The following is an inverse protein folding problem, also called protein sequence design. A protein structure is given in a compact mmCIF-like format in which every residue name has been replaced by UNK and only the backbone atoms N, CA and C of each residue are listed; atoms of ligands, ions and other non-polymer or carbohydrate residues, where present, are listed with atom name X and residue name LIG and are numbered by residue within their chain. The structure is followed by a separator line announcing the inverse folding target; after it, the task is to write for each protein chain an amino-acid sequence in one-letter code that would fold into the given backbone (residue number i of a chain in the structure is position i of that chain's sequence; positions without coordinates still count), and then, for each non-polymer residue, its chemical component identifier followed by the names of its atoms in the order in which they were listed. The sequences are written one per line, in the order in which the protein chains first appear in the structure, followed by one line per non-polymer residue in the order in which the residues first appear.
data_IF_637921636009
#
_entry.id   IF_637921636009
#
_cell.length_a   1.000
_cell.length_b   1.000
_cell.length_c   1.000
_cell.angle_alpha   90.00
_cell.angle_beta   90.00
_cell.angle_gamma   90.00
#
_symmetry.space_group_name_H-M   'P 1'
#
loop_
_entity.id
_entity.type
_entity.pdbx_description
1 polymer ?
#
# COMPACT_ATOMS: atom_id res chain seq x y z
N UNK A 1 -0.29 1.54 28.54
CA UNK A 1 -1.47 0.85 28.81
C UNK A 1 -2.34 0.70 27.77
N UNK A 2 -3.19 1.37 27.57
CA UNK A 2 -4.48 1.62 26.51
C UNK A 2 -4.07 1.89 25.39
N UNK A 3 -3.14 2.71 25.09
CA UNK A 3 -2.33 2.77 24.22
C UNK A 3 -1.79 1.54 23.50
N UNK A 4 -0.78 0.90 24.45
CA UNK A 4 -0.55 -0.68 23.96
C UNK A 4 -1.40 -1.28 23.54
N UNK A 5 -2.96 -1.34 24.40
CA UNK A 5 -3.39 -2.23 23.49
C UNK A 5 -4.00 -2.14 22.49
N UNK A 6 -4.35 -0.88 22.00
CA UNK A 6 -4.87 -0.64 20.80
C UNK A 6 -3.70 -1.00 19.83
N UNK A 7 -2.25 -0.74 20.00
CA UNK A 7 -1.29 -0.79 18.76
C UNK A 7 -0.88 -2.53 18.90
N UNK A 8 -1.00 -3.44 19.98
CA UNK A 8 -1.26 -4.74 19.83
C UNK A 8 -2.74 -5.52 19.18
N UNK A 9 -3.55 -4.59 19.58
CA UNK A 9 -4.89 -4.63 18.38
C UNK A 9 -4.36 -4.65 17.25
N UNK A 10 -4.16 -3.79 16.32
CA UNK A 10 -3.91 -3.61 15.49
C UNK A 10 -2.37 -4.81 14.28
N UNK A 11 -1.32 -4.68 15.52
CA UNK A 11 -0.48 -5.94 15.26
C UNK A 11 -1.17 -7.31 14.73
N UNK A 12 -1.89 -7.69 15.79
CA UNK A 12 -2.81 -9.08 15.63
C UNK A 12 -3.33 -9.21 14.52
N UNK A 13 -4.23 -8.11 14.04
CA UNK A 13 -4.94 -8.31 13.23
C UNK A 13 -4.36 -8.33 11.77
N UNK A 14 -3.29 -7.14 11.62
CA UNK A 14 -2.13 -7.36 10.63
C UNK A 14 -1.80 -8.56 10.70
N UNK A 15 -1.26 -9.21 11.37
CA UNK A 15 -0.26 -10.39 11.48
C UNK A 15 -1.16 -11.49 10.91
N UNK A 16 -2.49 -11.80 11.33
CA UNK A 16 -3.48 -12.78 10.67
C UNK A 16 -3.70 -11.98 8.89
N UNK A 17 -4.00 -10.95 8.89
CA UNK A 17 -3.80 -10.74 7.27
C UNK A 17 -2.85 -11.07 6.93
N UNK A 18 -1.49 -11.05 6.57
CA UNK A 18 -0.22 -11.14 6.32
C UNK A 18 -0.13 -12.58 6.12
N UNK A 19 -0.31 -13.28 7.12
CA UNK A 19 -0.12 -14.95 7.11
C UNK A 19 -1.17 -15.45 6.64
N UNK A 20 -2.15 -15.16 5.53
CA UNK A 20 -3.46 -15.50 4.89
C UNK A 20 -3.29 -15.12 3.50
N UNK A 21 -2.80 -13.22 3.25
CA UNK A 21 -3.07 -12.71 1.92
C UNK A 21 -2.07 -13.05 1.00
N UNK A 22 -0.70 -12.87 1.83
CA UNK A 22 0.35 -12.73 1.29
C UNK A 22 0.80 -14.82 0.28
N UNK A 23 0.33 -15.38 1.43
CA UNK A 23 1.10 -17.03 0.47
C UNK A 23 -0.34 -17.17 -0.15
N UNK A 24 -1.39 -16.72 -0.02
CA UNK A 24 -2.60 -16.72 -1.06
C UNK A 24 -2.43 -16.29 -2.40
N UNK A 25 -1.32 -14.59 -2.42
CA UNK A 25 -1.67 -13.88 -3.44
C UNK A 25 -0.27 -14.57 -4.54
N UNK A 26 0.56 -15.31 -3.58
CA UNK A 26 2.12 -15.80 -4.55
C UNK A 26 1.50 -16.89 -4.63
N UNK A 27 0.50 -17.97 -4.21
CA UNK A 27 0.14 -19.34 -4.53
C UNK A 27 -1.19 -19.19 -6.16
N UNK A 28 -1.62 -18.02 -6.14
CA UNK A 28 -2.60 -17.82 -7.28
C UNK A 28 -1.68 -17.64 -8.65
N UNK A 29 -0.54 -16.84 -8.07
CA UNK A 29 0.23 -16.09 -9.16
C UNK A 29 1.12 -17.46 -9.77
N UNK A 30 1.56 -18.30 -8.93
CA UNK A 30 2.50 -19.38 -9.32
C UNK A 30 1.26 -20.26 -10.00
N UNK A 31 0.17 -20.15 -9.69
CA UNK A 31 -0.86 -21.62 -10.15
C UNK A 31 -1.12 -20.77 -11.99
N UNK A 32 -1.57 -19.50 -11.78
CA UNK A 32 -1.77 -18.57 -13.36
C UNK A 32 -0.61 -18.72 -14.29
N UNK A 33 0.48 -19.10 -13.66
CA UNK A 33 1.80 -19.46 -14.39
C UNK A 33 1.65 -20.40 -14.94
N UNK A 34 1.45 -21.36 -13.91
CA UNK A 34 1.33 -22.40 -14.28
C UNK A 34 0.39 -23.08 -15.62
N UNK A 35 -0.90 -22.38 -15.41
CA UNK A 35 -2.11 -22.70 -15.79
C UNK A 35 -1.87 -22.00 -17.71
N UNK A 36 -1.24 -21.26 -17.44
CA UNK A 36 -0.42 -20.06 -19.17
C UNK A 36 -0.12 -20.93 -19.67
N UNK A 37 1.50 -21.92 -19.04
CA UNK A 37 2.01 -22.74 -19.73
C UNK A 37 0.98 -23.85 -20.41
N UNK A 38 0.60 -24.67 -19.81
CA UNK A 38 -0.51 -25.66 -19.73
C UNK A 38 -0.98 -25.39 -21.25
N UNK A 39 -1.94 -24.03 -20.98
CA UNK A 39 -2.84 -24.04 -22.18
C UNK A 39 -2.05 -23.54 -23.38
N UNK A 40 -1.23 -23.03 -23.61
CA UNK A 40 -0.41 -22.97 -24.59
C UNK A 40 0.62 -24.25 -24.99
N UNK A 41 0.71 -25.24 -24.89
CA UNK A 41 1.05 -26.71 -24.89
C UNK A 41 2.30 -26.92 -24.78
N UNK A 42 3.14 -25.83 -23.67
CA UNK A 42 4.60 -25.68 -23.21
C UNK A 42 4.72 -26.71 -22.15
N UNK A 43 5.99 -26.72 -21.85
CA UNK A 43 6.85 -27.55 -20.71
C UNK A 43 6.85 -26.68 -19.67
N UNK A 44 6.47 -27.20 -18.29
CA UNK A 44 6.40 -26.52 -17.20
C UNK A 44 6.39 -27.84 -15.89
N UNK A 45 7.45 -27.55 -15.50
CA UNK A 45 7.25 -28.58 -13.75
C UNK A 45 6.32 -27.80 -12.95
N UNK A 46 5.39 -28.68 -12.36
CA UNK A 46 4.28 -28.37 -11.29
C UNK A 46 5.11 -27.35 -10.60
N UNK A 47 4.50 -26.53 -9.63
CA UNK A 47 4.78 -25.33 -8.61
C UNK A 47 5.50 -26.74 -7.50
N UNK A 48 4.57 -27.91 -7.03
CA UNK A 48 4.71 -28.18 -5.98
C UNK A 48 6.24 -29.09 -6.49
N UNK A 49 6.88 -29.15 -7.21
CA UNK A 49 8.51 -29.21 -7.74
C UNK A 49 9.37 -28.40 -6.96
N UNK A 50 9.18 -27.30 -6.97
CA UNK A 50 9.55 -26.52 -6.28
C UNK A 50 9.50 -25.89 -4.75
N UNK A 51 8.62 -26.60 -4.24
CA UNK A 51 8.09 -26.38 -3.01
C UNK A 51 8.70 -25.58 -1.88
N UNK A 52 9.59 -26.34 -1.57
CA UNK A 52 10.46 -25.27 -0.88
C UNK A 52 10.89 -23.94 -1.42
N UNK A 53 11.74 -23.78 -2.44
CA UNK A 53 12.18 -22.67 -3.24
C UNK A 53 10.68 -21.22 -2.84
N UNK A 54 9.46 -22.32 -2.68
CA UNK A 54 8.02 -21.61 -2.81
C UNK A 54 8.29 -20.62 -1.50
N UNK A 55 8.38 -21.86 -0.58
CA UNK A 55 7.90 -21.68 0.80
C UNK A 55 9.01 -20.65 1.52
N UNK A 56 10.12 -20.64 1.05
CA UNK A 56 11.32 -19.34 1.53
C UNK A 56 10.94 -18.69 0.86
N UNK A 57 10.49 -18.04 -0.35
CA UNK A 57 10.42 -16.85 -0.58
C UNK A 57 8.94 -16.46 0.19
N UNK A 58 7.89 -17.18 0.24
CA UNK A 58 7.28 -17.11 0.84
C UNK A 58 7.14 -16.78 2.44
N UNK A 59 7.69 -17.10 3.38
CA UNK A 59 9.11 -16.47 4.31
C UNK A 59 9.32 -14.78 4.72
N UNK A 60 9.85 -15.16 2.96
CA UNK A 60 10.75 -13.92 3.00
C UNK A 60 9.92 -12.90 3.09
N UNK A 61 8.95 -12.93 1.86
CA UNK A 61 7.85 -11.41 1.85
C UNK A 61 6.86 -11.43 3.27
N UNK A 62 6.86 -12.73 4.00
CA UNK A 62 5.90 -12.41 5.50
C UNK A 62 6.51 -11.93 6.34
N UNK A 63 7.99 -12.17 6.25
CA UNK A 63 8.88 -11.32 7.68
C UNK A 63 8.96 -9.49 6.96
N UNK A 64 9.17 -9.86 6.13
CA UNK A 64 9.47 -8.35 5.12
C UNK A 64 8.43 -7.62 5.75
N UNK A 65 7.34 -7.89 5.45
CA UNK A 65 6.09 -7.35 5.44
C UNK A 65 5.42 -7.00 7.31
N UNK A 66 6.06 -8.02 8.07
CA UNK A 66 5.88 -7.74 9.43
C UNK A 66 6.52 -7.04 10.04
N UNK A 67 7.81 -6.59 9.66
CA UNK A 67 9.04 -6.04 9.73
C UNK A 67 8.44 -4.30 9.44
N UNK A 68 7.77 -3.97 8.33
CA UNK A 68 7.18 -2.77 7.55
C UNK A 68 6.71 -2.06 8.84
N UNK A 69 5.49 -2.84 8.68
CA UNK A 69 4.30 -2.88 9.65
C UNK A 69 4.76 -2.78 11.51
N UNK A 70 5.62 -3.66 11.86
CA UNK A 70 6.12 -3.30 13.25
C UNK A 70 6.64 -1.48 13.17
N UNK A 71 7.67 -1.36 12.61
CA UNK A 71 8.55 -0.26 12.56
C UNK A 71 6.91 0.95 12.74
N UNK A 72 6.22 1.08 11.50
CA UNK A 72 5.28 1.75 11.65
C UNK A 72 4.41 2.33 13.42
N UNK A 73 4.37 1.04 13.80
CA UNK A 73 3.77 0.96 14.90
C UNK A 73 4.53 1.56 16.16
N UNK A 74 5.65 1.28 15.84
CA UNK A 74 6.79 1.02 16.81
C UNK A 74 7.00 2.88 16.72
N UNK A 75 7.02 3.57 15.21
CA UNK A 75 7.09 5.35 15.58
C UNK A 75 5.87 6.07 16.14
N UNK A 76 4.84 4.89 16.32
CA UNK A 76 3.59 5.69 16.32
C UNK A 76 3.24 5.93 17.91
N UNK A 77 4.00 4.63 18.63
CA UNK A 77 4.21 4.33 19.87
C UNK A 77 5.49 5.48 20.83
N UNK A 78 6.72 5.65 19.80
CA UNK A 78 7.82 6.14 20.40
C UNK A 78 7.41 8.17 20.21
N UNK A 79 6.38 8.53 19.47
CA UNK A 79 5.90 9.63 18.77
C UNK A 79 5.10 9.68 20.49
N UNK A 80 3.95 9.24 20.89
CA UNK A 80 2.71 9.31 22.07
C UNK A 80 3.51 9.16 23.17
N UNK A 81 4.50 8.47 23.07
CA UNK A 81 5.49 8.80 24.37
C UNK A 81 6.22 9.89 24.55
N UNK A 82 6.99 9.87 23.50
CA UNK A 82 7.50 11.46 23.74
C UNK A 82 6.91 12.85 23.91
N UNK A 83 5.65 12.62 23.38
CA UNK A 83 4.39 13.92 24.06
C UNK A 83 3.88 13.30 25.25
N UNK A 84 3.58 12.20 25.75
CA UNK A 84 3.39 11.99 27.19
C UNK A 84 4.48 12.68 28.23
N UNK A 85 5.80 12.22 27.94
CA UNK A 85 7.22 12.62 28.90
C UNK A 85 7.23 13.48 28.36
N UNK A 86 7.17 14.77 27.55
CA UNK A 86 7.56 16.20 27.82
C UNK A 86 6.05 16.92 28.29
N UNK A 87 6.50 17.59 29.66
CA UNK A 87 5.37 18.31 30.43
C UNK A 87 5.11 19.23 29.28
N UNK A 88 5.31 19.68 28.28
CA UNK A 88 4.22 20.68 27.34
C UNK A 88 3.04 20.32 27.04
N UNK A 89 2.82 19.40 26.63
CA UNK A 89 1.04 18.54 26.42
C UNK A 89 0.23 18.31 27.39
N UNK A 90 -0.45 19.09 28.11
CA UNK A 90 -1.20 18.75 29.29
C UNK A 90 -2.23 18.42 28.95
N UNK A 91 -2.80 18.44 27.43
CA UNK A 91 -4.27 18.13 26.62
C UNK A 91 -4.05 16.36 26.74
N UNK A 92 -3.04 16.03 25.80
CA UNK A 92 -3.15 14.54 26.52
C UNK A 92 -2.94 13.86 27.33
N UNK A 93 -2.30 14.42 28.09
CA UNK A 93 -2.65 14.04 29.86
C UNK A 93 -3.98 14.36 30.28
N UNK A 94 -4.70 15.03 29.91
CA UNK A 94 -6.28 15.13 29.90
C UNK A 94 -7.23 14.16 29.43
N UNK A 95 -6.82 13.82 28.12
CA UNK A 95 -7.53 13.41 27.79
C UNK A 95 -7.49 11.72 27.45
N UNK A 96 -6.42 11.35 28.75
CA UNK A 96 -5.93 10.25 29.03
C UNK A 96 -6.34 10.25 30.32
N UNK A 97 -6.30 11.23 31.35
CA UNK A 97 -7.44 11.12 32.61
C UNK A 97 -8.56 11.45 32.48
N UNK A 98 -9.56 12.19 31.16
CA UNK A 98 -10.67 11.76 31.02
C UNK A 98 -10.82 10.98 30.97
N UNK A 99 -10.59 10.16 29.68
CA UNK A 99 -11.31 9.08 29.85
C UNK A 99 -10.99 7.43 30.99
N UNK A 100 -10.07 8.24 31.23
CA UNK A 100 -10.04 7.07 33.06
C UNK A 100 -10.85 7.31 33.91
N UNK A 101 -11.23 8.33 34.20
CA UNK A 101 -11.95 9.56 34.66
C UNK A 101 -13.60 8.90 34.25
N UNK A 102 -13.91 9.06 33.15
CA UNK A 102 -15.02 8.76 32.69
C UNK A 102 -15.37 7.62 32.51
N UNK A 103 -14.47 6.58 32.54
CA UNK A 103 -14.39 4.70 32.91
C UNK A 103 -14.61 5.03 34.24
N UNK A 104 -14.68 5.18 35.81
CA UNK A 104 -14.27 5.16 36.79
C UNK A 104 -15.90 5.56 36.85
N UNK A 105 -16.45 7.13 36.81
CA UNK A 105 -17.68 7.80 36.57
C UNK A 105 -18.71 7.01 36.30
N UNK A 106 -18.50 6.73 34.76
CA UNK A 106 -19.80 6.40 33.75
C UNK A 106 -19.76 4.72 34.20
N UNK A 107 -19.48 4.10 34.47
CA UNK A 107 -19.02 2.52 34.52
C UNK A 107 -18.55 2.37 32.75
N UNK A 108 -18.18 2.88 31.88
CA UNK A 108 -17.99 2.32 30.49
C UNK A 108 -17.00 1.68 30.28
N UNK A 109 -17.34 0.40 29.33
CA UNK A 109 -16.67 -0.31 29.16
C UNK A 109 -15.04 -0.02 28.80
N UNK A 110 -13.83 -1.16 29.28
CA UNK A 110 -12.35 -1.23 28.30
C UNK A 110 -11.98 -0.26 27.25
N UNK A 111 -13.45 -1.15 26.11
CA UNK A 111 -13.63 -0.76 24.60
C UNK A 111 -13.47 0.75 24.45
N UNK A 112 -14.97 1.05 25.26
CA UNK A 112 -15.45 2.38 25.01
C UNK A 112 -14.44 3.34 25.46
N UNK A 113 -13.52 3.31 26.64
CA UNK A 113 -12.24 4.31 27.12
C UNK A 113 -11.56 4.16 25.60
N UNK A 114 -11.01 3.23 25.67
CA UNK A 114 -10.12 3.03 23.79
C UNK A 114 -10.67 3.63 22.66
N UNK A 115 -11.74 3.79 22.48
CA UNK A 115 -12.26 3.96 21.62
C UNK A 115 -12.20 5.59 21.41
N UNK A 116 -12.50 6.23 22.90
CA UNK A 116 -12.46 8.08 22.97
C UNK A 116 -10.64 7.77 22.48
N UNK A 117 -10.16 7.01 23.68
CA UNK A 117 -8.74 7.49 23.27
C UNK A 117 -8.09 7.90 21.99
N UNK A 118 -8.59 6.78 20.88
CA UNK A 118 -8.37 6.72 19.63
C UNK A 118 -9.04 7.82 19.36
N UNK A 119 -10.04 7.98 19.35
CA UNK A 119 -10.48 9.64 18.84
C UNK A 119 -9.93 10.94 18.90
N UNK A 120 -8.87 10.94 20.07
CA UNK A 120 -8.51 11.91 20.86
C UNK A 120 -7.27 12.22 19.94
N UNK A 121 -6.53 11.02 19.77
CA UNK A 121 -5.53 10.56 19.22
C UNK A 121 -5.35 10.66 17.35
N UNK A 122 -6.56 10.39 17.02
CA UNK A 122 -6.67 11.03 15.97
C UNK A 122 -6.76 12.39 15.65
N UNK A 123 -7.28 12.81 16.00
CA UNK A 123 -8.05 14.42 16.17
C UNK A 123 -7.01 15.01 16.03
N UNK A 124 -5.74 14.75 16.80
CA UNK A 124 -4.29 15.49 16.96
C UNK A 124 -3.60 15.11 16.29
N UNK A 125 -3.70 14.35 15.02
CA UNK A 125 -3.02 13.57 14.18
C UNK A 125 -1.75 13.01 14.49
N UNK A 126 -1.72 12.26 15.71
CA UNK A 126 -0.51 11.10 16.28
C UNK A 126 -0.62 10.04 15.81
N UNK A 127 -1.92 9.51 14.83
CA UNK A 127 -1.65 7.92 14.80
C UNK A 127 -1.08 8.27 12.73
N UNK A 128 -0.01 8.71 12.63
CA UNK A 128 0.47 8.67 11.59
C UNK A 128 1.78 8.27 11.61
N UNK A 129 2.28 7.52 10.54
CA UNK A 129 3.72 7.15 10.07
C UNK A 129 4.54 8.21 9.12
N UNK A 130 5.80 8.63 9.64
CA UNK A 130 6.20 9.34 8.40
C UNK A 130 6.75 8.29 7.09
N UNK A 131 6.79 8.84 6.51
CA UNK A 131 7.32 8.08 5.43
C UNK A 131 7.78 8.95 4.11
N UNK A 132 9.16 8.67 4.07
CA UNK A 132 10.05 9.03 2.88
C UNK A 132 11.07 9.50 3.64
N UNK A 133 12.08 10.36 3.14
CA UNK A 133 13.10 11.06 3.83
C UNK A 133 13.17 12.45 3.83
N UNK A 134 14.20 13.22 4.56
CA UNK A 134 14.39 14.47 4.22
C UNK A 134 13.33 15.64 3.71
N UNK A 135 14.01 16.30 3.19
CA UNK A 135 12.73 17.26 2.78
C UNK A 135 11.44 16.67 1.75
N UNK A 136 11.44 15.60 1.67
CA UNK A 136 10.14 14.76 0.77
C UNK A 136 9.65 13.86 2.03
N UNK A 137 9.81 13.95 3.23
CA UNK A 137 9.33 13.33 3.65
C UNK A 137 7.73 13.98 4.69
N UNK A 138 6.79 13.07 4.67
CA UNK A 138 5.36 13.45 5.14
C UNK A 138 5.25 12.39 5.98
N UNK A 139 3.89 12.57 6.53
CA UNK A 139 2.72 12.09 7.63
C UNK A 139 1.84 11.14 6.43
N UNK A 140 1.59 9.64 7.03
CA UNK A 140 0.77 9.09 6.77
C UNK A 140 0.00 8.48 7.85
N UNK A 141 -1.27 8.82 7.57
CA UNK A 141 -2.19 8.18 8.57
C UNK A 141 -1.93 6.64 8.76
N UNK A 142 -1.96 5.58 9.87
CA UNK A 142 -1.17 4.27 9.88
C UNK A 142 -1.97 3.72 8.87
N UNK A 143 -3.85 3.72 8.82
CA UNK A 143 -4.57 2.97 7.98
C UNK A 143 -3.76 3.14 6.90
N UNK A 144 -3.91 4.52 5.93
CA UNK A 144 -3.18 4.30 4.68
C UNK A 144 -1.84 3.54 4.74
N UNK A 145 -1.44 3.81 5.59
CA UNK A 145 0.09 2.59 5.12
C UNK A 145 -0.01 1.75 5.27
N UNK A 146 -0.92 1.09 6.12
CA UNK A 146 -0.53 -0.21 5.92
C UNK A 146 -1.50 -1.03 4.92
N UNK A 147 -2.58 -0.12 4.57
CA UNK A 147 -3.23 -0.29 3.35
C UNK A 147 -2.38 -0.32 1.75
N UNK A 148 -1.72 0.47 2.03
CA UNK A 148 -0.39 0.35 0.82
C UNK A 148 0.98 -0.02 1.32
N UNK A 149 1.38 -0.56 2.40
CA UNK A 149 2.30 -1.83 2.44
C UNK A 149 1.20 -3.13 1.70
N UNK A 150 0.25 -3.32 2.27
CA UNK A 150 0.03 -4.69 2.13
C UNK A 150 -0.84 -5.03 0.36
N UNK A 151 -0.98 -3.64 -0.28
CA UNK A 151 -1.23 -3.81 -1.58
C UNK A 151 0.42 -3.97 -2.20
N UNK A 152 1.33 -3.22 -1.57
CA UNK A 152 2.21 -3.34 -2.31
C UNK A 152 3.15 -4.95 -2.27
N UNK A 153 3.14 -5.21 -1.28
CA UNK A 153 3.56 -6.62 -1.00
C UNK A 153 2.64 -7.67 -1.39
N UNK A 154 1.75 -7.31 -1.62
CA UNK A 154 0.33 -8.61 -2.39
C UNK A 154 0.84 -8.65 -3.99
N UNK A 155 1.52 -7.76 -4.29
CA UNK A 155 1.61 -7.60 -5.76
C UNK A 155 3.01 -8.05 -5.83
N UNK A 156 4.24 -7.74 -5.07
CA UNK A 156 5.68 -8.05 -5.05
C UNK A 156 5.12 -9.66 -4.95
N UNK A 157 4.87 -10.21 -4.09
CA UNK A 157 4.36 -11.84 -3.84
C UNK A 157 4.05 -12.12 -5.52
N UNK A 158 3.06 -11.59 -6.09
CA UNK A 158 2.52 -12.29 -7.37
C UNK A 158 3.89 -11.88 -8.42
N UNK A 159 4.88 -11.03 -8.40
CA UNK A 159 5.77 -11.13 -9.30
C UNK A 159 6.95 -11.65 -8.99
N UNK A 160 6.93 -11.86 -7.45
CA UNK A 160 8.26 -13.15 -7.00
C UNK A 160 8.25 -14.53 -7.57
N UNK A 161 6.92 -14.65 -7.52
CA UNK A 161 6.49 -16.10 -7.52
C UNK A 161 6.21 -16.45 -8.76
N UNK A 162 6.42 -15.57 -10.11
CA UNK A 162 6.32 -15.60 -11.47
C UNK A 162 7.68 -15.32 -11.61
N UNK A 163 8.28 -14.66 -11.10
CA UNK A 163 9.87 -15.09 -11.41
C UNK A 163 10.86 -15.91 -10.97
N UNK A 164 10.58 -16.71 -9.91
CA UNK A 164 10.96 -18.03 -9.32
C UNK A 164 10.12 -19.15 -10.18
N UNK A 165 9.25 -19.22 -10.56
CA UNK A 165 8.37 -20.43 -11.04
C UNK A 165 9.68 -20.29 -12.78
N UNK A 166 9.67 -19.07 -13.34
CA UNK A 166 10.13 -19.23 -14.63
C UNK A 166 11.59 -19.46 -14.45
N UNK A 167 12.09 -19.19 -14.05
CA UNK A 167 13.71 -19.23 -13.48
C UNK A 167 14.02 -20.99 -13.33
N UNK A 168 12.95 -20.92 -12.11
CA UNK A 168 13.53 -22.87 -11.78
C UNK A 168 13.11 -23.86 -13.14
N UNK A 169 12.50 -23.59 -14.31
CA UNK A 169 11.78 -24.16 -15.39
C UNK A 169 13.03 -23.75 -16.44
N UNK A 170 13.93 -22.71 -16.29
CA UNK A 170 14.90 -22.34 -17.03
C UNK A 170 14.20 -21.28 -18.24
N UNK A 171 13.03 -20.48 -17.99
CA UNK A 171 12.62 -19.59 -18.46
C UNK A 171 13.31 -18.22 -17.50
N UNK A 172 13.87 -17.59 -18.81
CA UNK A 172 14.34 -15.90 -18.21
C UNK A 172 13.94 -15.17 -18.90
N UNK A 173 12.30 -14.38 -20.00
CA UNK A 173 12.37 -13.35 -20.43
C UNK A 173 10.72 -13.29 -19.57
N UNK A 174 10.46 -11.53 -19.61
CA UNK A 174 9.36 -11.40 -18.73
C UNK A 174 9.08 -10.62 -19.42
N UNK A 175 7.68 -9.97 -19.24
CA UNK A 175 7.08 -8.75 -20.07
C UNK A 175 6.31 -7.83 -18.77
N UNK A 176 6.76 -6.69 -18.84
CA UNK A 176 6.28 -5.94 -17.46
C UNK A 176 4.57 -5.63 -18.60
N UNK A 177 3.65 -5.39 -17.47
CA UNK A 177 2.44 -5.00 -18.23
C UNK A 177 2.28 -3.50 -18.72
N UNK A 178 0.94 -3.41 -19.17
CA UNK A 178 0.78 -1.48 -19.69
C UNK A 178 -0.58 -1.30 -18.59
N UNK A 179 -0.09 0.38 -18.26
CA UNK A 179 -1.81 0.39 -17.81
C UNK A 179 -1.64 2.34 -18.14
N UNK A 180 -2.80 2.21 -18.55
CA UNK A 180 -3.41 3.81 -18.72
C UNK A 180 -4.12 4.37 -17.79
N UNK A 181 -4.15 5.29 -17.43
CA UNK A 181 -2.68 6.55 -17.50
C UNK A 181 -1.81 5.59 -16.24
N UNK A 182 -0.36 5.98 -16.55
CA UNK A 182 0.85 5.36 -15.66
C UNK A 182 1.35 6.65 -15.23
N UNK A 183 2.14 6.27 -14.50
CA UNK A 183 2.91 7.34 -13.39
C UNK A 183 4.32 7.32 -15.00
N UNK A 184 5.16 8.67 -13.94
CA UNK A 184 6.33 8.81 -15.11
C UNK A 184 7.45 7.85 -14.98
N UNK A 185 7.57 7.57 -13.96
CA UNK A 185 8.44 6.02 -13.90
C UNK A 185 8.15 4.79 -14.66
N UNK A 186 6.93 4.70 -14.42
CA UNK A 186 6.17 3.72 -15.01
C UNK A 186 6.56 3.05 -16.24
N UNK A 187 6.01 4.65 -16.59
CA UNK A 187 6.01 5.01 -18.16
C UNK A 187 7.02 4.66 -19.12
N UNK A 188 8.27 4.77 -18.06
CA UNK A 188 9.86 4.21 -18.85
C UNK A 188 10.04 3.12 -18.79
N UNK A 189 9.26 2.32 -18.48
CA UNK A 189 9.59 0.54 -17.85
C UNK A 189 8.43 -0.27 -18.59
N UNK A 190 7.07 0.30 -18.80
CA UNK A 190 6.15 -1.09 -18.97
C UNK A 190 6.49 -1.28 -20.58
N UNK A 191 5.40 -2.30 -21.19
CA UNK A 191 6.02 -2.90 -22.28
C UNK A 191 7.15 -3.53 -22.51
N UNK A 192 7.97 -3.27 -22.06
CA UNK A 192 9.31 -3.84 -21.97
C UNK A 192 8.93 -5.69 -21.33
N UNK A 193 10.46 -5.73 -22.77
CA UNK A 193 10.92 -7.31 -22.05
C UNK A 193 12.10 -7.17 -21.51
N UNK A 194 12.09 -8.33 -20.09
CA UNK A 194 13.32 -7.95 -19.35
C UNK A 194 13.69 -9.18 -19.23
N UNK A 195 15.44 -9.24 -18.80
CA UNK A 195 16.01 -10.60 -18.82
C UNK A 195 15.97 -11.13 -17.23
N UNK A 196 15.08 -12.26 -16.51
CA UNK A 196 15.40 -12.05 -15.23
C UNK A 196 16.87 -12.21 -14.61
N UNK A 197 17.54 -13.14 -15.54
CA UNK A 197 18.90 -13.62 -14.98
C UNK A 197 19.67 -12.40 -15.21
N UNK A 198 19.09 -11.29 -16.74
CA UNK A 198 20.49 -10.51 -17.18
C UNK A 198 21.32 -10.90 -17.76
N UNK A 199 21.72 -12.06 -17.95
CA UNK A 199 22.21 -12.74 -19.02
C UNK A 199 21.82 -12.64 -20.55
N UNK A 200 20.97 -12.40 -20.96
CA UNK A 200 20.33 -12.38 -22.43
C UNK A 200 20.71 -10.83 -23.07
N UNK A 201 21.58 -10.59 -23.81
CA UNK A 201 22.07 -9.42 -24.18
C UNK A 201 21.14 -8.51 -24.83
N UNK A 202 20.19 -9.47 -25.53
CA UNK A 202 18.79 -8.44 -26.11
C UNK A 202 17.80 -7.72 -25.32
N UNK A 203 17.76 -8.03 -24.50
CA UNK A 203 16.89 -7.54 -23.18
C UNK A 203 17.53 -6.89 -21.82
N UNK A 204 16.79 -5.85 -21.45
CA UNK A 204 17.75 -5.87 -20.21
C UNK A 204 17.39 -6.26 -18.90
N UNK A 205 18.26 -6.21 -17.92
CA UNK A 205 18.46 -7.07 -16.93
C UNK A 205 16.72 -6.63 -16.12
N UNK A 206 16.17 -7.51 -15.54
CA UNK A 206 14.87 -7.16 -14.25
C UNK A 206 14.92 -6.39 -13.52
N UNK A 207 16.13 -5.98 -13.18
CA UNK A 207 17.17 -5.39 -11.77
C UNK A 207 16.58 -3.97 -12.12
N UNK A 208 16.95 -4.06 -13.53
CA UNK A 208 16.66 -2.25 -13.54
C UNK A 208 14.85 -1.67 -13.49
N UNK A 209 13.93 -2.68 -13.61
CA UNK A 209 12.35 -2.11 -13.66
C UNK A 209 12.45 -2.21 -11.83
N UNK A 210 13.06 -3.01 -11.37
CA UNK A 210 13.06 -3.32 -9.85
C UNK A 210 14.28 -3.08 -9.05
N UNK A 211 14.57 -1.31 -9.22
CA UNK A 211 15.81 -1.73 -9.06
C UNK A 211 16.02 -1.08 -7.15
N UNK A 212 14.60 -0.69 -6.46
CA UNK A 212 14.49 -0.43 -5.28
C UNK A 212 14.78 -2.16 -4.25
N UNK A 213 15.00 -3.24 -4.75
CA UNK A 213 15.68 -4.85 -4.13
C UNK A 213 14.08 -5.48 -3.99
N UNK A 214 12.97 -4.17 -4.31
CA UNK A 214 11.69 -5.17 -4.20
C UNK A 214 11.25 -5.79 -5.40
N UNK A 215 10.25 -6.56 -5.79
CA UNK A 215 9.57 -7.04 -6.81
C UNK A 215 8.51 -6.03 -7.26
N UNK A 216 8.66 -5.03 -6.89
CA UNK A 216 7.72 -3.93 -8.54
C UNK A 216 9.00 -2.31 -7.99
N UNK A 217 7.50 -1.73 -8.98
CA UNK A 217 8.75 -0.13 -9.46
C UNK A 217 9.05 0.51 -8.36
N UNK A 218 7.78 0.53 -7.24
CA UNK A 218 7.20 0.97 -6.45
C UNK A 218 6.06 1.41 -5.61
N UNK A 219 5.81 2.18 -4.37
CA UNK A 219 4.63 1.69 -3.66
C UNK A 219 3.87 1.95 -4.56
N UNK A 220 2.25 1.24 -4.12
CA UNK A 220 1.21 1.48 -5.01
C UNK A 220 1.05 1.12 -6.78
N UNK A 221 2.62 0.85 -6.87
CA UNK A 221 2.87 0.22 -8.76
C UNK A 221 1.70 -1.07 -8.92
N UNK A 222 0.77 -1.14 -10.18
CA UNK A 222 0.32 -1.95 -10.28
C UNK A 222 0.78 -2.79 -11.82
N UNK A 223 1.61 -2.87 -12.04
CA UNK A 223 2.30 -3.28 -12.88
C UNK A 223 2.74 -4.83 -12.55
N UNK A 224 3.02 -5.60 -13.17
CA UNK A 224 2.94 -6.88 -13.16
C UNK A 224 4.06 -7.29 -14.17
N UNK A 225 4.73 -8.64 -13.94
CA UNK A 225 5.62 -9.10 -14.86
C UNK A 225 4.38 -10.79 -15.43
N UNK A 226 4.63 -10.75 -16.71
CA UNK A 226 4.16 -11.86 -17.61
C UNK A 226 5.08 -12.95 -18.09
N UNK A 227 4.69 -14.23 -18.28
CA UNK A 227 5.88 -14.75 -19.30
C UNK A 227 6.01 -14.05 -20.17
N UNK A 228 7.26 -14.37 -20.93
CA UNK A 228 7.77 -14.13 -22.66
C UNK A 228 8.62 -14.59 -22.97
N UNK A 229 7.30 -15.34 -24.06
CA UNK A 229 7.78 -17.16 -24.59
C UNK A 229 8.11 -16.60 -25.63
N UNK A 230 9.05 -16.85 -26.71
CA UNK A 230 9.49 -16.44 -28.07
C UNK A 230 8.80 -17.43 -29.29
N UNK A 231 9.17 -18.79 -28.38
CA UNK A 231 8.37 -19.67 -29.59
C UNK A 231 6.60 -19.48 -29.48
N UNK A 232 5.64 -18.56 -28.99
CA UNK A 232 4.82 -17.74 -28.77
C UNK A 232 4.70 -16.67 -29.88
N UNK A 233 6.15 -16.38 -30.39
CA UNK A 233 5.69 -14.73 -30.81
C UNK A 233 6.07 -15.00 -32.20
N UNK A 234 5.66 -13.65 -32.99
CA UNK A 234 6.25 -13.96 -34.74
C UNK A 234 7.58 -13.28 -34.12
N UNK A 235 8.12 -13.48 -35.72
CA UNK A 235 9.68 -12.90 -35.73
C UNK A 235 9.64 -11.49 -35.50
N UNK A 236 8.17 -10.86 -35.85
CA UNK A 236 8.46 -9.19 -35.93
C UNK A 236 8.07 -8.85 -34.39
N UNK A 237 7.36 -8.97 -33.76
CA UNK A 237 6.55 -9.05 -32.70
C UNK A 237 8.16 -9.13 -31.40
N UNK A 238 9.01 -10.12 -31.89
CA UNK A 238 10.19 -10.28 -31.60
C UNK A 238 11.24 -9.51 -31.61
N UNK A 239 11.39 -9.03 -32.86
CA UNK A 239 12.46 -7.64 -33.00
C UNK A 239 11.36 -6.29 -32.37
N UNK A 240 10.07 -6.19 -32.25
CA UNK A 240 9.62 -4.81 -31.81
C UNK A 240 10.00 -4.18 -30.14
N UNK A 241 9.79 -6.11 -29.85
CA UNK A 241 9.94 -6.24 -27.96
C UNK A 241 11.55 -6.00 -28.07
N UNK A 242 12.91 -6.67 -28.82
CA UNK A 242 13.59 -5.81 -28.59
C UNK A 242 14.23 -4.27 -28.98
N UNK A 243 13.77 -3.80 -29.54
CA UNK A 243 13.87 -2.44 -30.25
C UNK A 243 13.15 -1.64 -28.67
N UNK A 244 12.19 -2.19 -28.77
CA UNK A 244 11.23 -1.12 -27.35
C UNK A 244 12.30 -1.44 -26.11
N UNK A 245 12.59 -2.55 -25.75
CA UNK A 245 13.41 -2.76 -24.86
C UNK A 245 14.94 -2.00 -24.54
N UNK A 246 15.53 -1.77 -25.50
CA UNK A 246 16.99 -1.25 -25.61
C UNK A 246 16.31 0.28 -26.01
N UNK A 247 15.10 0.46 -26.06
CA UNK A 247 15.39 2.32 -26.24
C UNK A 247 15.69 3.02 -25.18
N UNK A 248 15.61 4.45 -25.01
CA UNK A 248 16.04 4.78 -23.62
C UNK A 248 14.67 5.26 -22.58
N UNK A 249 15.28 4.70 -21.61
CA UNK A 249 14.94 5.20 -20.60
C UNK A 249 13.62 6.11 -19.69
N UNK A 250 13.42 7.08 -21.30
CA UNK A 250 12.57 8.10 -21.12
C UNK A 250 11.14 7.72 -20.91
N UNK A 251 10.66 9.26 -20.62
CA UNK A 251 8.83 9.02 -19.92
C UNK A 251 8.43 9.23 -21.98
N UNK A 252 7.74 8.25 -22.25
CA UNK A 252 7.39 8.57 -23.69
C UNK A 252 5.71 8.97 -23.57
N UNK A 253 5.47 8.98 -22.87
CA UNK A 253 3.60 10.00 -22.33
C UNK A 253 3.96 10.48 -23.51
N UNK A 254 2.81 10.71 -24.41
CA UNK A 254 1.67 12.46 -24.58
C UNK A 254 1.16 13.15 -23.72
N UNK A 255 1.51 14.42 -23.90
CA UNK A 255 0.94 15.46 -22.81
C UNK A 255 -0.13 15.41 -22.71
N UNK A 256 -1.44 14.36 -23.58
CA UNK A 256 -2.18 14.30 -23.11
C UNK A 256 -2.77 13.06 -21.86
N UNK A 257 -2.05 11.82 -21.75
CA UNK A 257 -1.94 11.35 -21.03
C UNK A 257 -1.24 12.09 -20.09
N UNK A 258 0.07 12.94 -19.83
CA UNK A 258 0.58 13.06 -18.76
C UNK A 258 -0.25 14.39 -18.26
N UNK A 259 -1.07 14.97 -18.87
CA UNK A 259 -2.48 16.00 -18.17
C UNK A 259 -3.67 14.98 -17.59
N UNK A 260 -3.99 13.73 -18.14
CA UNK A 260 -4.73 12.78 -17.85
C UNK A 260 -4.38 12.12 -16.11
N UNK A 261 -3.07 11.63 -16.17
CA UNK A 261 -2.33 11.49 -14.80
C UNK A 261 -2.46 12.59 -14.15
N UNK A 262 -1.98 13.44 -14.39
CA UNK A 262 -2.11 14.43 -13.10
C UNK A 262 -3.39 15.02 -12.81
N UNK A 263 -4.63 14.77 -13.67
CA UNK A 263 -5.92 15.11 -13.34
C UNK A 263 -6.39 13.77 -12.26
N UNK A 264 -5.98 12.44 -12.69
CA UNK A 264 -6.29 11.49 -12.07
C UNK A 264 -5.58 11.87 -10.17
N UNK A 265 -4.38 11.99 -10.40
CA UNK A 265 -3.22 12.04 -8.89
C UNK A 265 -4.31 13.30 -8.03
N UNK A 266 -4.40 14.39 -9.02
CA UNK A 266 -5.08 15.26 -8.02
C UNK A 266 -6.72 15.19 -7.49
N UNK A 267 -7.68 14.19 -8.33
CA UNK A 267 -8.76 13.99 -7.41
C UNK A 267 -8.49 12.52 -6.64
N UNK A 268 -7.33 12.05 -6.79
CA UNK A 268 -6.73 11.28 -5.63
C UNK A 268 -6.65 11.67 -4.38
N UNK A 269 -5.63 13.26 -4.77
CA UNK A 269 -5.49 13.92 -3.49
C UNK A 269 -6.66 13.99 -2.83
N UNK A 270 -7.24 14.56 -3.53
CA UNK A 270 -8.81 15.05 -2.97
C UNK A 270 -9.69 14.57 -2.41
N UNK A 271 -9.97 13.19 -2.96
CA UNK A 271 -10.85 11.94 -1.90
C UNK A 271 -9.94 12.21 -0.94
N UNK A 272 -8.49 11.47 -0.84
CA UNK A 272 -7.93 11.01 0.43
C UNK A 272 -7.63 12.64 1.40
N UNK A 273 -7.80 13.73 0.78
CA UNK A 273 -7.38 14.66 1.77
C UNK A 273 -9.37 14.56 2.87
N UNK A 274 -10.17 14.32 1.55
CA UNK A 274 -11.68 14.32 2.37
C UNK A 274 -11.67 13.20 3.14
N UNK A 275 -11.22 11.97 2.68
CA UNK A 275 -11.43 10.87 3.53
C UNK A 275 -10.78 11.00 5.35
N UNK A 276 -9.64 12.08 4.73
CA UNK A 276 -8.60 12.46 6.22
C UNK A 276 -9.95 13.00 6.95
N UNK A 277 -10.34 13.69 6.31
CA UNK A 277 -11.05 15.12 7.08
C UNK A 277 -11.96 14.65 7.38
N UNK A 278 -13.11 13.41 7.36
CA UNK A 278 -14.19 12.44 7.41
C UNK A 278 -13.84 12.27 8.73
N UNK A 279 -12.72 10.89 8.88
CA UNK A 279 -12.28 10.56 10.33
C UNK A 279 -11.96 11.71 11.31
N UNK A 280 -11.43 12.66 11.36
CA UNK A 280 -11.41 13.43 12.34
C UNK A 280 -12.84 13.78 12.32
N UNK A 281 -13.69 14.48 11.36
CA UNK A 281 -15.30 14.83 11.86
C UNK A 281 -15.82 13.77 12.88
N UNK A 282 -15.45 12.60 11.92
CA UNK A 282 -16.47 11.25 12.95
C UNK A 282 -15.61 11.33 14.45
N UNK A 283 -14.18 11.30 14.46
CA UNK A 283 -13.74 11.21 15.67
C UNK A 283 -13.84 12.79 17.02
N UNK A 284 -14.03 13.57 16.26
CA UNK A 284 -14.60 14.65 16.95
C UNK A 284 -16.23 15.01 17.40
N UNK A 285 -16.91 14.65 16.38
CA UNK A 285 -18.08 14.94 16.77
C UNK A 285 -19.37 13.66 16.98
N UNK A 286 -18.70 12.59 16.87
CA UNK A 286 -19.09 11.38 17.56
C UNK A 286 -20.32 11.06 16.38
N UNK A 287 -22.02 10.77 17.19
CA UNK A 287 -22.83 10.71 16.55
C UNK A 287 -23.34 11.57 15.77
N UNK A 288 -22.94 12.79 16.08
CA UNK A 288 -23.25 13.88 14.99
C UNK A 288 -22.70 13.74 13.89
N UNK A 289 -21.29 13.16 13.62
CA UNK A 289 -20.72 13.07 12.55
C UNK A 289 -21.95 12.07 11.32
N UNK A 290 -21.60 12.16 10.09
CA UNK A 290 -22.25 12.01 8.87
C UNK A 290 -21.88 10.46 9.23
N UNK A 291 -22.94 9.94 8.59
CA UNK A 291 -22.87 8.58 9.00
C UNK A 291 -22.03 7.38 7.80
N UNK A 292 -21.64 8.26 7.21
CA UNK A 292 -20.81 7.61 5.81
C UNK A 292 -20.32 8.74 4.88
N UNK A 293 -18.68 8.26 4.63
CA UNK A 293 -17.63 9.30 4.00
C UNK A 293 -18.61 9.44 2.74
N UNK A 294 -19.77 9.04 1.89
CA UNK A 294 -20.39 9.79 0.69
C UNK A 294 -21.14 10.52 1.26
N UNK A 295 -21.55 10.52 3.01
CA UNK A 295 -23.03 11.98 3.20
C UNK A 295 -21.88 12.67 3.29
N UNK A 296 -20.51 13.25 4.03
CA UNK A 296 -19.56 13.76 3.96
C UNK A 296 -19.53 14.77 3.42
N UNK A 297 -19.08 13.98 2.19
CA UNK A 297 -18.34 14.39 0.85
C UNK A 297 -19.77 15.33 0.05
N UNK A 298 -20.87 14.80 0.18
CA UNK A 298 -22.10 15.32 -0.31
C UNK A 298 -22.72 16.81 0.17
N UNK A 299 -22.68 16.36 1.74
CA UNK A 299 -22.65 17.66 2.56
C UNK A 299 -21.46 18.73 2.22
N UNK A 300 -20.08 18.47 2.39
CA UNK A 300 -19.08 19.29 2.01
C UNK A 300 -19.38 19.81 0.88
N UNK A 301 -19.74 19.04 -0.72
CA UNK A 301 -19.82 19.82 -1.89
C UNK A 301 -21.01 20.77 -2.04
N UNK A 302 -22.44 20.40 -1.64
CA UNK A 302 -23.36 21.32 -1.72
C UNK A 302 -22.86 22.71 -1.19
N UNK A 303 -21.75 22.38 -0.04
CA UNK A 303 -20.99 24.37 0.91
C UNK A 303 -22.55 25.18 1.51
N UNK A 304 -23.82 24.21 2.10
CA UNK A 304 -24.49 24.82 2.64
C UNK A 304 -24.79 25.08 3.75
N UNK A 305 -25.94 25.62 4.30
CA UNK A 305 -25.64 25.44 5.79
C UNK A 305 -25.66 24.38 6.51
N UNK A 306 -25.96 23.04 6.04
CA UNK A 306 -25.64 21.50 6.66
C UNK A 306 -24.45 21.39 6.80
N UNK A 307 -23.07 22.39 6.05
CA UNK A 307 -21.98 22.14 6.00
C UNK A 307 -21.41 23.24 7.25
N UNK A 308 -21.73 24.84 6.88
CA UNK A 308 -21.69 25.47 8.40
C UNK A 308 -22.16 24.68 9.86
N UNK A 309 -23.12 24.40 9.74
CA UNK A 309 -23.23 23.74 11.09
C UNK A 309 -22.54 22.93 11.34
N UNK A 310 -21.86 22.23 10.58
CA UNK A 310 -20.82 20.87 10.79
C UNK A 310 -19.94 21.39 10.93
N UNK A 311 -19.17 22.93 10.08
CA UNK A 311 -18.16 22.78 10.72
C UNK A 311 -17.48 24.00 12.14
N UNK A 312 -18.75 24.73 12.69
CA UNK A 312 -19.41 25.09 14.08
C UNK A 312 -18.94 24.56 15.19
N UNK A 313 -20.08 23.18 14.81
CA UNK A 313 -19.99 21.92 15.54
C UNK A 313 -18.35 21.40 15.85
N UNK A 314 -17.63 21.12 14.94
CA UNK A 314 -16.33 20.59 14.98
C UNK A 314 -15.45 21.76 15.99
N UNK A 315 -15.33 23.00 14.96
CA UNK A 315 -14.66 24.10 16.19
C UNK A 315 -15.20 23.77 17.49
N UNK A 316 -16.13 24.38 18.08
CA UNK A 316 -16.56 24.38 18.87
C UNK A 316 -16.15 23.41 20.05
N UNK A 317 -16.23 21.87 19.85
CA UNK A 317 -15.44 20.75 20.07
C UNK A 317 -13.91 20.61 19.82
N UNK A 318 -13.57 21.35 19.83
CA UNK A 318 -12.02 21.94 19.99
C UNK A 318 -11.35 22.37 21.45
N UNK A 319 -12.48 23.07 21.81
CA UNK A 319 -11.99 23.49 23.59
C UNK A 319 -12.16 22.60 24.51
#
# INVERSE_FOLDING_TARGET
RQLEGILNGIQRETGRYINTAIPAAYQRALMETYEYFKRNGLRMRNPEAFAQLHQDAIHELVREMQYNIQNGISQIGRRVMRYLDVERDQSLRQAGLKASAQKALTGTTTREAQAQLMQELTDKDFVSVQYGSGKRAYQVPLETYTEMVARSTTREAGNLAREKQLSANGYDLVKMTEHYPTCPVCAALQCRVYSISGEDPRFPPLSRAFSSGYKNVHPNCRHVITPWIEELQSPEEIQEAMRRSTEPFDDPRSQEERALYSKQQADNRRLRADLYQYERYKARLGADAPKSFGAFRRIKKQNGKKWEVMQNAYKARKE
#
